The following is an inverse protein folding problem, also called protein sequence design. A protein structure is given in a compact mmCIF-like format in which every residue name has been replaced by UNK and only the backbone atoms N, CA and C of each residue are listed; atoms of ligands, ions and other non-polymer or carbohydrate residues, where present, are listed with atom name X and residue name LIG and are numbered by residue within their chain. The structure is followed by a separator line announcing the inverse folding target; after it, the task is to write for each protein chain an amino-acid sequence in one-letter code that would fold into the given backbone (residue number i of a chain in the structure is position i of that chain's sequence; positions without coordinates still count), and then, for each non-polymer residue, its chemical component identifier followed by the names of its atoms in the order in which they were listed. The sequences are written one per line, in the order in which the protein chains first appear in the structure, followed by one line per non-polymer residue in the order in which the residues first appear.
data_IF_705301131133
#
_entry.id   IF_705301131133
#
_cell.length_a   1.000
_cell.length_b   1.000
_cell.length_c   1.000
_cell.angle_alpha   90.00
_cell.angle_beta   90.00
_cell.angle_gamma   90.00
#
_symmetry.space_group_name_H-M   'P 1'
#
loop_
_entity.id
_entity.type
_entity.pdbx_description
1 polymer ?
#
# COMPACT_ATOMS: atom_id res chain seq x y z
N UNK A 1 -19.37 -10.79 -22.96
CA UNK A 1 -18.59 -12.50 -21.78
C UNK A 1 -19.06 -12.05 -20.75
N UNK A 2 -20.19 -12.34 -20.24
CA UNK A 2 -20.96 -13.13 -18.72
C UNK A 2 -19.39 -13.44 -17.94
N UNK A 3 -19.08 -14.14 -18.46
CA UNK A 3 -18.68 -14.69 -17.64
C UNK A 3 -16.82 -14.03 -16.90
N UNK A 4 -16.25 -13.70 -17.65
CA UNK A 4 -15.01 -12.59 -17.51
C UNK A 4 -15.61 -11.66 -16.33
N UNK A 5 -16.81 -10.64 -16.68
CA UNK A 5 -16.99 -9.90 -16.09
C UNK A 5 -17.57 -10.19 -14.61
N UNK A 6 -18.45 -11.61 -14.34
CA UNK A 6 -19.00 -11.99 -13.41
C UNK A 6 -17.31 -11.93 -12.19
N UNK A 7 -16.37 -12.81 -13.21
CA UNK A 7 -15.44 -12.94 -12.93
C UNK A 7 -14.43 -11.59 -11.76
N UNK A 8 -14.36 -10.59 -12.95
CA UNK A 8 -13.71 -9.38 -12.23
C UNK A 8 -14.62 -9.10 -11.27
N UNK A 9 -16.26 -8.88 -11.10
CA UNK A 9 -16.85 -8.66 -9.95
C UNK A 9 -16.15 -9.21 -9.01
N UNK A 10 -16.19 -10.46 -8.89
CA UNK A 10 -15.93 -11.53 -7.73
C UNK A 10 -14.57 -11.15 -7.07
N UNK A 11 -13.53 -11.07 -8.02
CA UNK A 11 -11.98 -10.19 -7.55
C UNK A 11 -12.07 -9.52 -6.76
N UNK A 12 -12.51 -8.16 -7.75
CA UNK A 12 -12.82 -7.53 -6.25
C UNK A 12 -13.83 -7.15 -4.92
N UNK A 13 -15.00 -8.08 -4.84
CA UNK A 13 -15.38 -8.40 -3.80
C UNK A 13 -14.75 -9.48 -2.85
N UNK A 14 -13.67 -10.28 -3.31
CA UNK A 14 -13.08 -11.64 -2.65
C UNK A 14 -11.92 -10.40 -1.81
N UNK A 15 -11.42 -9.42 -2.84
CA UNK A 15 -9.94 -8.69 -1.97
C UNK A 15 -10.52 -7.75 -0.95
N UNK A 16 -11.82 -7.51 -0.77
CA UNK A 16 -12.56 -6.21 0.32
C UNK A 16 -12.52 -7.70 1.88
N UNK A 17 -13.26 -8.96 1.17
CA UNK A 17 -13.32 -10.12 2.14
C UNK A 17 -12.03 -10.74 2.66
N UNK A 18 -10.65 -10.51 1.99
CA UNK A 18 -9.68 -11.28 2.31
C UNK A 18 -9.42 -11.21 3.78
N UNK A 19 -8.28 -11.84 4.00
CA UNK A 19 -8.35 -11.57 6.12
C UNK A 19 -6.91 -10.88 5.86
N UNK A 20 -6.43 -10.20 7.02
CA UNK A 20 -5.34 -9.31 6.96
C UNK A 20 -4.24 -10.43 6.75
N UNK A 21 -2.95 -9.58 6.26
CA UNK A 21 -1.47 -10.94 5.54
C UNK A 21 -0.77 -9.90 5.90
N UNK A 22 0.84 -10.32 6.05
CA UNK A 22 1.76 -10.25 6.07
C UNK A 22 2.10 -9.70 4.49
N UNK A 23 2.49 -8.30 4.72
CA UNK A 23 3.65 -7.95 3.54
C UNK A 23 2.43 -7.61 1.84
N UNK A 24 0.77 -7.72 2.37
CA UNK A 24 -0.60 -7.47 1.35
C UNK A 24 -0.57 -6.13 1.72
N UNK A 25 -0.90 -5.17 0.78
CA UNK A 25 -1.29 -4.23 1.14
C UNK A 25 -1.91 -3.59 -0.11
N UNK A 26 -2.88 -2.95 0.28
CA UNK A 26 -4.29 -2.05 -0.68
C UNK A 26 -4.05 -0.77 -1.33
N UNK A 27 -3.51 -0.40 -2.74
CA UNK A 27 -3.18 0.98 -2.59
C UNK A 27 -4.77 1.49 -3.53
N UNK A 28 -5.10 2.35 -4.10
CA UNK A 28 -5.57 3.29 -5.04
C UNK A 28 -4.65 3.35 -6.33
N UNK A 29 -5.66 3.21 -7.54
CA UNK A 29 -4.66 3.99 -8.80
C UNK A 29 -5.66 4.28 -9.55
N UNK A 30 -5.44 5.63 -10.74
CA UNK A 30 -6.04 6.49 -11.35
C UNK A 30 -5.75 5.77 -12.89
N UNK A 31 -6.42 5.23 -13.70
CA UNK A 31 -6.22 5.03 -14.87
C UNK A 31 -7.03 5.70 -16.18
N UNK A 32 -6.92 5.37 -17.05
CA UNK A 32 -7.75 6.33 -18.37
C UNK A 32 -8.44 5.69 -18.20
N UNK A 33 -9.40 4.45 -17.83
CA UNK A 33 -10.64 4.27 -17.49
C UNK A 33 -11.65 4.41 -16.21
N UNK A 34 -10.70 5.65 -15.05
CA UNK A 34 -11.44 5.36 -14.14
C UNK A 34 -10.26 5.36 -12.96
N UNK A 35 -10.98 5.05 -11.16
CA UNK A 35 -9.86 4.27 -10.63
C UNK A 35 -9.94 3.19 -10.44
N UNK A 36 -8.99 2.29 -9.81
CA UNK A 36 -8.61 0.92 -9.67
C UNK A 36 -8.34 0.86 -8.10
N UNK A 37 -8.19 -0.37 -7.60
CA UNK A 37 -7.65 -1.01 -6.46
C UNK A 37 -6.23 -1.78 -6.83
N UNK A 38 -4.78 -1.34 -6.17
CA UNK A 38 -3.77 -2.33 -6.01
C UNK A 38 -3.37 -3.27 -5.24
N UNK A 39 -3.05 -4.16 -5.38
CA UNK A 39 -2.84 -4.95 -4.05
C UNK A 39 -1.23 -5.28 -4.73
N UNK A 40 -0.39 -4.33 -3.44
CA UNK A 40 0.79 -4.63 -3.48
C UNK A 40 1.72 -5.60 -2.62
N UNK A 41 2.32 -6.54 -3.62
CA UNK A 41 2.65 -7.82 -2.66
C UNK A 41 4.59 -7.36 -2.54
N UNK A 42 4.51 -7.87 -0.98
CA UNK A 42 6.24 -7.66 -0.80
C UNK A 42 6.38 -9.02 0.16
N UNK A 43 7.51 -9.63 -0.51
CA UNK A 43 8.02 -11.00 -0.43
C UNK A 43 9.48 -10.46 0.31
N UNK A 44 10.15 -11.29 1.57
CA UNK A 44 11.45 -10.92 2.15
C UNK A 44 12.09 -12.50 1.81
N UNK A 45 13.08 -12.56 1.01
CA UNK A 45 13.98 -13.83 1.02
C UNK A 45 15.79 -13.76 1.84
N UNK A 46 16.11 -14.93 2.02
CA UNK A 46 17.30 -14.54 2.09
C UNK A 46 18.42 -14.13 0.76
N UNK A 47 19.09 -13.23 0.60
CA UNK A 47 19.88 -12.97 -0.39
C UNK A 47 21.22 -11.74 -0.19
N UNK A 48 21.15 -10.92 -0.65
CA UNK A 48 22.69 -10.07 -1.26
C UNK A 48 22.01 -8.56 -0.97
N UNK A 49 20.67 -8.48 -0.41
CA UNK A 49 20.30 -6.68 -0.69
C UNK A 49 19.96 -6.81 -1.89
N UNK A 50 19.43 -7.35 -2.98
CA UNK A 50 19.04 -7.12 -4.30
C UNK A 50 17.41 -6.78 -3.97
N UNK A 51 16.79 -5.85 -4.78
CA UNK A 51 15.46 -5.19 -4.89
C UNK A 51 15.22 -5.63 -6.57
N UNK A 52 13.52 -6.70 -6.63
CA UNK A 52 13.32 -7.05 -7.50
C UNK A 52 11.96 -6.33 -7.36
N UNK A 53 11.71 -5.57 -8.99
CA UNK A 53 10.03 -5.15 -9.01
C UNK A 53 9.64 -5.37 -10.31
N UNK A 54 8.27 -6.52 -9.83
CA UNK A 54 7.38 -7.08 -11.44
C UNK A 54 6.62 -6.64 -10.85
N UNK A 55 5.41 -6.39 -12.09
CA UNK A 55 3.94 -5.91 -12.08
C UNK A 55 4.05 -5.12 -13.24
N UNK A 56 4.83 -4.29 -14.36
CA UNK A 56 4.93 -3.77 -15.51
C UNK A 56 4.97 -2.41 -14.90
N UNK A 57 5.90 -1.93 -13.84
CA UNK A 57 6.13 -0.57 -12.92
C UNK A 57 6.51 0.13 -14.14
N UNK A 58 6.41 1.73 -14.29
CA UNK A 58 6.61 2.63 -14.76
C UNK A 58 8.07 3.35 -13.76
N UNK A 59 8.63 3.87 -14.31
CA UNK A 59 10.14 4.69 -13.86
C UNK A 59 9.76 5.05 -12.39
N UNK A 60 8.39 6.13 -12.41
CA UNK A 60 8.39 7.19 -11.40
C UNK A 60 8.07 5.94 -10.52
N UNK A 61 6.99 4.75 -10.19
CA UNK A 61 6.78 4.01 -9.38
C UNK A 61 8.11 3.13 -9.15
N UNK A 62 8.76 2.73 -9.52
CA UNK A 62 10.11 2.42 -9.24
C UNK A 62 10.84 2.83 -8.38
N UNK A 63 10.58 4.43 -8.99
CA UNK A 63 11.78 5.04 -7.73
C UNK A 63 11.08 5.75 -6.46
N UNK A 64 9.24 5.86 -6.67
CA UNK A 64 8.40 5.50 -5.33
C UNK A 64 8.90 4.55 -4.60
N UNK A 65 9.27 3.09 -4.93
CA UNK A 65 9.32 1.96 -4.27
C UNK A 65 10.95 2.76 -3.30
N UNK A 66 12.26 2.65 -4.34
CA UNK A 66 13.39 2.71 -3.81
C UNK A 66 13.32 3.84 -2.83
N UNK A 67 12.65 4.47 -2.63
CA UNK A 67 11.92 5.97 -2.02
C UNK A 67 11.67 5.35 -0.64
N UNK A 68 10.92 4.51 -0.31
CA UNK A 68 9.93 3.87 0.50
C UNK A 68 11.12 3.04 1.36
N UNK A 69 12.10 2.22 0.27
CA UNK A 69 12.86 1.44 1.37
C UNK A 69 13.79 1.89 1.81
N UNK A 70 14.08 3.05 1.08
CA UNK A 70 15.01 3.81 1.97
C UNK A 70 14.88 4.86 3.07
N UNK A 71 13.33 5.13 3.07
CA UNK A 71 12.94 5.64 4.39
C UNK A 71 12.94 4.07 5.22
N UNK A 72 12.64 2.94 5.06
CA UNK A 72 12.46 2.17 5.99
C UNK A 72 13.78 1.63 6.49
N UNK A 73 14.11 1.77 5.61
CA UNK A 73 16.19 1.78 6.03
C UNK A 73 16.60 2.30 7.20
N UNK A 74 16.28 3.90 6.92
CA UNK A 74 16.05 5.10 7.35
C UNK A 74 15.95 4.88 9.09
N UNK A 75 14.69 4.40 9.75
CA UNK A 75 13.95 4.54 11.23
C UNK A 75 13.79 2.53 11.30
N UNK A 76 14.60 1.44 10.59
CA UNK A 76 14.82 0.37 10.95
C UNK A 76 15.56 0.44 12.71
N UNK A 77 15.59 0.98 13.51
CA UNK A 77 16.29 0.96 14.62
C UNK A 77 15.03 1.25 15.88
N UNK A 78 14.21 2.20 15.42
CA UNK A 78 12.76 2.04 15.89
C UNK A 78 12.17 1.17 15.80
N UNK A 79 12.12 0.28 14.62
CA UNK A 79 11.33 -1.03 14.05
C UNK A 79 11.88 -2.07 14.64
N UNK A 80 13.04 -1.88 15.59
CA UNK A 80 14.02 -3.12 15.89
C UNK A 80 14.45 -4.24 15.03
N UNK A 81 14.51 -3.60 13.98
CA UNK A 81 15.24 -4.13 12.86
C UNK A 81 16.61 -3.70 12.82
N UNK A 82 17.78 -4.80 12.87
CA UNK A 82 19.24 -5.09 12.42
C UNK A 82 19.58 -4.13 11.47
N UNK A 83 20.85 -2.97 11.52
CA UNK A 83 21.37 -2.56 10.15
C UNK A 83 21.68 -3.58 9.17
N UNK A 84 21.77 -4.98 9.52
CA UNK A 84 22.66 -5.26 8.26
C UNK A 84 21.35 -6.74 7.64
N UNK A 85 20.19 -6.79 8.61
CA UNK A 85 18.85 -7.46 7.66
C UNK A 85 18.86 -6.78 6.23
N UNK A 86 18.74 -5.37 6.03
CA UNK A 86 18.72 -5.50 4.05
C UNK A 86 19.99 -6.07 3.31
N UNK A 87 21.14 -5.94 4.12
CA UNK A 87 22.05 -6.60 3.36
C UNK A 87 22.05 -8.41 3.12
N UNK A 88 21.64 -8.89 4.31
CA UNK A 88 21.03 -10.27 3.68
C UNK A 88 19.78 -10.86 3.42
N UNK A 89 18.81 -10.29 2.88
CA UNK A 89 18.11 -10.18 2.34
C UNK A 89 17.82 -9.56 1.15
N UNK A 90 16.90 -10.54 0.12
CA UNK A 90 16.42 -9.67 -1.02
C UNK A 90 15.21 -9.18 -0.61
N UNK A 91 14.75 -8.13 -1.47
CA UNK A 91 13.04 -7.36 -1.29
C UNK A 91 12.81 -7.76 -2.80
N UNK A 92 11.03 -8.00 -2.62
CA UNK A 92 10.94 -8.33 -4.38
C UNK A 92 9.62 -7.92 -3.40
N UNK A 93 9.31 -7.22 -5.02
CA UNK A 93 7.75 -6.42 -4.69
C UNK A 93 7.24 -6.36 -5.71
N UNK A 94 5.97 -6.77 -5.92
CA UNK A 94 5.45 -7.24 -7.15
C UNK A 94 3.76 -6.98 -6.92
N UNK A 95 3.53 -5.95 -8.09
CA UNK A 95 1.66 -5.65 -8.25
C UNK A 95 1.29 -6.56 -9.42
N UNK A 96 0.15 -7.66 -8.41
CA UNK A 96 -0.01 -8.67 -9.95
C UNK A 96 -1.14 -7.55 -10.72
N UNK A 97 -1.60 -8.43 -11.81
CA UNK A 97 -2.62 -7.88 -12.95
C UNK A 97 -1.82 -7.23 -13.67
N UNK A 98 -0.46 -7.47 -14.53
CA UNK A 98 0.63 -7.26 -15.53
C UNK A 98 0.06 -6.50 -16.38
N UNK A 99 -1.11 -6.70 -17.08
CA UNK A 99 -1.35 -6.54 -18.20
C UNK A 99 -2.05 -5.15 -18.36
N UNK A 100 -1.95 -4.32 -17.07
CA UNK A 100 -2.33 -3.21 -17.50
C UNK A 100 -0.80 -2.27 -17.02
N UNK A 101 -0.03 -1.03 -17.59
CA UNK A 101 1.35 -0.81 -17.03
C UNK A 101 0.24 0.41 -16.06
N UNK A 102 1.42 0.52 -14.88
CA UNK A 102 1.06 1.09 -13.67
C UNK A 102 2.57 1.95 -13.42
N UNK A 103 1.74 3.32 -13.15
CA UNK A 103 2.93 4.14 -13.18
C UNK A 103 2.90 5.47 -12.34
N UNK A 104 3.42 6.05 -11.64
CA UNK A 104 3.16 7.43 -10.70
C UNK A 104 3.82 7.25 -9.39
N UNK A 105 3.68 8.40 -8.45
CA UNK A 105 4.31 8.06 -7.84
C UNK A 105 3.27 8.09 -6.02
N UNK A 106 2.16 7.74 -6.08
CA UNK A 106 0.52 7.76 -5.12
C UNK A 106 0.73 6.48 -4.86
N UNK A 107 1.66 5.52 -5.16
CA UNK A 107 2.05 3.86 -4.44
C UNK A 107 2.72 3.99 -3.63
N UNK A 108 3.89 5.01 -3.34
CA UNK A 108 4.48 5.53 -2.38
C UNK A 108 4.72 4.84 -0.66
N UNK A 109 3.59 5.59 -0.39
CA UNK A 109 2.98 4.60 1.30
C UNK A 109 2.89 3.53 1.22
N UNK A 110 2.06 2.75 0.15
CA UNK A 110 1.65 1.64 -0.03
C UNK A 110 2.30 0.48 0.01
N UNK A 111 3.73 1.42 -0.69
CA UNK A 111 4.87 -0.07 -0.85
C UNK A 111 5.76 -0.04 0.40
N UNK A 112 5.90 1.26 0.75
CA UNK A 112 6.47 1.20 2.67
C UNK A 112 5.89 0.51 3.38
N UNK A 113 4.32 0.62 3.18
CA UNK A 113 3.75 -0.50 4.79
C UNK A 113 4.05 -2.00 4.20
N UNK A 114 3.47 -2.22 2.86
CA UNK A 114 4.11 -3.23 2.61
C UNK A 114 5.44 -4.36 3.04
N UNK A 115 6.28 -3.33 2.66
CA UNK A 115 7.90 -3.87 2.99
C UNK A 115 7.89 -3.99 4.45
N UNK A 116 7.79 -2.76 5.23
CA UNK A 116 8.01 -2.51 6.82
C UNK A 116 6.77 -3.74 7.51
N UNK A 117 5.38 -4.23 6.75
CA UNK A 117 5.05 -5.67 7.06
C UNK A 117 5.86 -6.78 7.13
N UNK A 118 6.23 -6.93 5.92
CA UNK A 118 6.82 -7.83 5.36
C UNK A 118 8.39 -8.09 6.45
N UNK A 119 8.85 -7.13 6.38
CA UNK A 119 10.15 -7.37 7.44
C UNK A 119 9.98 -7.35 9.09
N UNK A 120 8.88 -6.69 9.58
CA UNK A 120 8.09 -6.87 10.71
C UNK A 120 7.66 -7.93 11.00
N UNK A 121 6.96 -8.96 10.08
CA UNK A 121 6.30 -9.67 10.30
C UNK A 121 4.85 -9.22 10.86
N UNK A 122 4.42 -7.92 11.06
CA UNK A 122 2.58 -8.04 11.22
C UNK A 122 1.82 -7.63 9.58
N UNK A 123 1.11 -8.41 10.42
CA UNK A 123 -0.21 -8.25 9.37
C UNK A 123 -1.05 -6.65 9.11
N UNK A 124 -1.16 -6.62 7.76
CA UNK A 124 -2.10 -5.34 7.22
C UNK A 124 -3.39 -5.30 7.17
N UNK A 125 -3.98 -4.14 7.67
CA UNK A 125 -5.76 -4.75 7.49
C UNK A 125 -6.23 -4.67 6.21
N UNK A 126 -6.93 -5.89 5.60
CA UNK A 126 -7.76 -6.38 4.58
C UNK A 126 -8.56 -5.40 3.72
N UNK A 127 -9.23 -4.98 4.73
CA UNK A 127 -10.07 -3.89 4.89
C UNK A 127 -9.96 -2.06 4.54
N UNK A 128 -8.35 -2.06 4.36
CA UNK A 128 -7.98 -0.83 4.40
C UNK A 128 -7.22 -0.25 3.29
N UNK A 129 -7.64 0.69 2.30
CA UNK A 129 -6.64 0.83 1.25
C UNK A 129 -6.20 2.37 1.53
N UNK A 130 -4.78 2.91 0.94
CA UNK A 130 -4.23 3.84 1.11
C UNK A 130 -3.87 4.77 -0.03
N UNK A 131 -3.82 6.07 -0.25
CA UNK A 131 -3.23 6.82 -1.24
C UNK A 131 -2.32 7.88 -0.95
N UNK A 132 -0.77 7.88 -1.42
CA UNK A 132 -0.17 8.90 -0.99
C UNK A 132 1.43 8.77 -1.46
N UNK A 133 1.67 9.72 -2.22
CA UNK A 133 3.04 9.89 -2.22
C UNK A 133 4.17 10.07 -0.89
N UNK A 134 5.67 9.48 -1.15
CA UNK A 134 6.50 9.50 0.25
C UNK A 134 7.66 9.86 -0.11
N UNK A 135 7.92 10.31 0.92
CA UNK A 135 9.32 11.69 0.50
C UNK A 135 10.53 10.70 1.39
N UNK A 136 12.00 10.91 1.77
CA UNK A 136 12.85 10.02 2.10
C UNK A 136 12.55 10.49 3.92
N UNK A 137 11.59 11.36 4.17
CA UNK A 137 11.60 11.46 5.60
C UNK A 137 10.51 10.88 5.89
N UNK A 138 9.66 9.85 5.30
CA UNK A 138 8.58 9.58 5.49
C UNK A 138 6.91 10.70 5.32
N UNK A 139 7.58 12.05 4.89
CA UNK A 139 6.27 12.37 5.14
C UNK A 139 5.48 11.90 3.51
N UNK A 140 4.33 12.27 3.99
CA UNK A 140 3.10 11.70 2.68
C UNK A 140 2.80 13.30 2.03
N UNK A 141 2.91 13.16 0.85
CA UNK A 141 2.67 14.30 -0.27
C UNK A 141 1.16 13.87 -1.02
N UNK A 142 0.28 15.11 -1.06
CA UNK A 142 -0.80 14.68 -1.93
C UNK A 142 -0.46 14.23 -3.23
N UNK A 143 -1.70 13.41 -3.86
CA UNK A 143 -1.89 13.02 -4.99
C UNK A 143 -3.34 13.93 -6.13
N UNK A 144 -3.40 13.05 -7.26
CA UNK A 144 -4.01 13.59 -7.75
C UNK A 144 -5.46 12.25 -8.26
N UNK A 145 -6.62 11.60 -8.62
CA UNK A 145 -7.59 11.80 -8.65
C UNK A 145 -7.97 10.98 -7.72
N UNK A 146 -8.21 11.72 -6.83
CA UNK A 146 -9.08 11.24 -5.65
C UNK A 146 -10.25 10.67 -5.55
N UNK A 147 -11.27 11.66 -6.35
CA UNK A 147 -12.94 11.18 -6.57
C UNK A 147 -12.49 9.62 -7.30
N UNK A 148 -11.99 9.77 -8.51
CA UNK A 148 -11.76 8.11 -9.27
C UNK A 148 -11.21 7.08 -8.00
N UNK A 149 -10.66 7.33 -7.04
CA UNK A 149 -9.73 6.78 -6.23
C UNK A 149 -10.62 6.05 -5.11
N UNK A 150 -11.47 6.75 -4.64
CA UNK A 150 -12.64 6.39 -3.78
C UNK A 150 -13.60 6.02 -4.07
N UNK A 151 -14.03 6.44 -5.31
CA UNK A 151 -15.03 5.17 -6.27
C UNK A 151 -14.49 3.75 -6.16
N UNK A 152 -13.28 3.50 -6.20
CA UNK A 152 -12.68 2.34 -6.50
C UNK A 152 -12.58 1.65 -5.15
N UNK A 153 -12.17 2.47 -4.09
CA UNK A 153 -12.71 1.98 -3.06
C UNK A 153 -13.31 1.54 -2.12
N UNK A 154 -14.80 2.42 -2.52
CA UNK A 154 -15.64 2.52 -2.01
C UNK A 154 -16.44 0.65 -2.76
N UNK A 155 -16.21 0.70 -3.84
CA UNK A 155 -16.77 -0.54 -5.12
C UNK A 155 -15.99 -1.63 -4.61
N UNK A 156 -14.77 -1.70 -4.04
CA UNK A 156 -14.34 -3.05 -3.89
C UNK A 156 -14.11 -3.36 -2.04
N UNK A 157 -15.48 -2.50 -1.76
CA UNK A 157 -15.76 -2.81 -0.03
C UNK A 157 -15.11 -2.43 0.70
N UNK A 158 -13.56 -1.77 0.76
CA UNK A 158 -12.95 -1.20 1.46
C UNK A 158 -13.86 -0.11 2.99
N UNK A 159 -13.29 -0.38 3.91
CA UNK A 159 -13.89 0.35 5.06
C UNK A 159 -13.23 1.70 5.54
N UNK A 160 -11.98 1.39 5.46
CA UNK A 160 -10.81 2.78 5.84
C UNK A 160 -10.18 2.83 4.43
N UNK A 161 -10.10 4.47 4.25
CA UNK A 161 -9.00 4.75 3.16
C UNK A 161 -8.32 6.08 4.01
N UNK A 162 -6.76 6.15 4.11
CA UNK A 162 -5.53 6.52 4.43
C UNK A 162 -5.33 7.84 3.26
N UNK A 163 -5.89 8.92 3.17
CA UNK A 163 -5.98 9.99 2.04
C UNK A 163 -4.57 11.15 3.09
N UNK A 164 -4.02 11.75 2.18
CA UNK A 164 -2.89 12.79 2.60
C UNK A 164 -3.76 13.89 2.75
N UNK A 165 -3.15 14.14 3.96
CA UNK A 165 -4.07 15.71 4.68
C UNK A 165 -4.20 16.27 3.76
N UNK A 166 -3.02 16.76 2.61
CA UNK A 166 -3.16 18.13 1.67
C UNK A 166 -4.14 17.66 0.58
N UNK A 167 -4.67 16.57 0.79
CA UNK A 167 -5.99 16.40 0.08
C UNK A 167 -7.37 17.23 0.63
N UNK A 168 -7.37 17.41 1.63
CA UNK A 168 -8.52 16.97 2.82
C UNK A 168 -9.64 18.26 1.75
N UNK A 169 -8.87 19.41 0.95
CA UNK A 169 -10.19 20.18 0.34
C UNK A 169 -10.74 19.14 -0.83
N UNK A 170 -9.89 18.19 -1.37
CA UNK A 170 -10.40 17.75 -2.66
C UNK A 170 -11.90 16.80 -2.25
N UNK A 171 -11.11 15.92 -0.88
CA UNK A 171 -12.40 15.21 -0.21
C UNK A 171 -13.86 15.74 -0.05
N UNK A 172 -13.49 17.20 0.28
CA UNK A 172 -14.61 18.07 0.54
C UNK A 172 -15.44 18.14 -0.62
N UNK A 173 -14.77 18.56 -1.31
CA UNK A 173 -15.48 18.23 -3.10
C UNK A 173 -15.86 17.55 -3.31
N UNK A 174 -15.62 16.10 -2.84
CA UNK A 174 -16.38 14.69 -3.32
C UNK A 174 -18.07 14.70 -2.82
N UNK A 175 -18.85 13.93 -3.85
CA UNK A 175 -20.17 14.04 -3.21
C UNK A 175 -20.16 12.89 -1.91
N UNK A 176 -20.81 13.23 -1.38
CA UNK A 176 -21.24 12.19 -0.05
C UNK A 176 -21.52 10.82 -0.39
N UNK A 177 -22.44 10.68 -1.87
CA UNK A 177 -22.57 9.23 -2.33
C UNK A 177 -21.28 8.61 -2.44
N UNK A 178 -20.46 9.01 -2.80
CA UNK A 178 -18.72 8.55 -3.12
C UNK A 178 -18.18 8.44 -1.24
N UNK A 179 -18.48 9.00 -0.77
CA UNK A 179 -17.10 9.24 0.80
C UNK A 179 -18.60 8.47 1.40
N UNK A 180 -20.28 8.83 1.52
CA UNK A 180 -20.33 7.77 2.62
C UNK A 180 -19.87 6.08 2.85
N UNK A 181 -20.22 5.90 3.91
CA UNK A 181 -19.88 4.29 4.01
C UNK A 181 -17.98 4.04 4.34
N UNK A 182 -17.51 4.72 3.52
CA UNK A 182 -15.79 5.21 3.86
C UNK A 182 -15.43 6.12 4.92
N UNK A 183 -14.82 5.47 6.02
CA UNK A 183 -13.86 6.09 6.90
C UNK A 183 -12.58 6.74 6.56
N UNK A 184 -12.80 7.99 6.02
CA UNK A 184 -11.41 8.43 5.62
C UNK A 184 -10.14 9.35 6.65
N UNK A 185 -9.21 8.92 6.74
CA UNK A 185 -8.52 9.08 7.54
C UNK A 185 -7.15 10.01 7.01
N UNK A 186 -7.20 11.20 7.19
CA UNK A 186 -6.11 11.80 6.99
C UNK A 186 -4.51 11.84 7.55
N UNK A 187 -3.41 11.33 6.66
CA UNK A 187 -2.12 11.27 7.17
C UNK A 187 -1.20 12.47 6.71
N UNK A 188 -0.25 12.62 7.89
CA UNK A 188 0.85 13.42 7.36
C UNK A 188 2.58 12.53 6.92
N UNK A 189 2.38 11.66 7.72
CA UNK A 189 3.67 10.89 7.97
C UNK A 189 3.52 9.02 7.99
N UNK A 190 4.41 8.66 7.42
CA UNK A 190 4.20 6.99 7.73
C UNK A 190 4.29 6.70 9.10
N UNK A 191 4.57 7.52 10.08
CA UNK A 191 4.11 7.02 11.64
C UNK A 191 2.57 6.87 11.37
N UNK A 192 2.29 7.72 10.94
CA UNK A 192 0.65 7.72 10.90
C UNK A 192 -0.32 6.10 10.49
N UNK A 193 0.76 6.53 8.94
CA UNK A 193 0.15 5.39 8.02
C UNK A 193 0.30 3.76 9.15
N UNK A 194 1.40 3.90 9.43
CA UNK A 194 1.81 2.42 9.71
C UNK A 194 0.89 2.16 11.44
N UNK A 195 0.77 3.25 12.00
CA UNK A 195 -0.34 2.96 13.28
C UNK A 195 -1.43 2.47 12.70
N UNK A 196 -2.50 2.51 11.42
CA UNK A 196 -3.54 2.77 11.49
C UNK A 196 -3.65 1.38 10.51
N UNK A 197 -2.58 0.72 9.47
CA UNK A 197 -2.51 -0.40 8.74
C UNK A 197 -2.04 -1.38 9.36
N UNK A 198 -0.79 -1.45 9.94
CA UNK A 198 -0.32 -2.47 10.58
C UNK A 198 -1.28 -3.00 12.03
N UNK A 199 -1.34 -3.91 12.04
CA UNK A 199 -1.56 -4.74 13.69
C UNK A 199 -0.86 -4.99 14.37
N UNK A 200 -1.40 -4.31 15.45
CA UNK A 200 0.12 -5.30 16.92
C UNK A 200 -0.38 -6.36 16.81
N UNK A 201 0.79 -7.13 17.31
CA UNK A 201 1.43 -8.51 17.19
C UNK A 201 0.15 -8.62 18.32
N UNK A 202 0.30 -10.21 18.05
CA UNK A 202 -1.05 -11.10 18.34
C UNK A 202 0.01 -12.18 19.33
N UNK A 203 1.23 -12.16 19.04
CA UNK A 203 1.90 -13.17 19.13
C UNK A 203 3.46 -12.67 19.15
N UNK A 204 4.55 -13.23 19.75
CA UNK A 204 6.34 -12.77 19.46
C UNK A 204 6.33 -12.72 18.10
N UNK A 205 6.73 -11.97 17.00
CA UNK A 205 6.72 -12.09 16.11
C UNK A 205 8.59 -13.43 16.16
N UNK A 206 8.54 -13.94 14.90
CA UNK A 206 10.00 -14.87 14.60
C UNK A 206 11.22 -14.12 14.92
N UNK A 207 11.15 -12.28 14.86
CA UNK A 207 12.31 -11.39 14.72
C UNK A 207 12.22 -11.77 16.75
N UNK A 208 11.31 -11.82 17.14
CA UNK A 208 11.48 -11.41 18.72
C UNK A 208 11.76 -12.14 19.46
N UNK A 209 11.52 -13.48 18.79
CA UNK A 209 11.95 -14.90 19.50
C UNK A 209 13.53 -15.28 18.98
N UNK A 210 14.34 -14.08 18.14
CA UNK A 210 15.97 -14.64 17.71
C UNK A 210 16.53 -14.25 18.66
#
# INVERSE_FOLDING_TARGET
NMEHYLGKELYSYQMANEEDEVGIVRGLAWTSVGGDTLQIEVNMMPGEGEILLTGQLGDVMKESARTGISYIRSVSKEHDITDDFFKKHDIHIHIPEGAVPKDGPSAGITMATAIMSAVTGRKVRADLAMTGEITLRGRVLPIGGLKEKLLAAKNAGMKTVLVPAKNERDVEEISTEITKGLEIKFVTHMNEVLKEACLLYTSPSPRDRG
#
